data_IF_538742954377
#
_entry.id   IF_538742954377
#
_cell.length_a   1.000
_cell.length_b   1.000
_cell.length_c   1.000
_cell.angle_alpha   90.00
_cell.angle_beta   90.00
_cell.angle_gamma   90.00
#
_symmetry.space_group_name_H-M   'P 1'
#
loop_
_entity.id
_entity.type
_entity.pdbx_description
1 polymer ?
#
# COMPACT_ATOMS: atom_id res chain seq x y z
N UNK A 1 -19.90 -3.06 -10.34
CA UNK A 1 -18.20 -3.17 -10.96
C UNK A 1 -17.36 -2.71 -11.97
N UNK A 2 -16.71 -2.34 -12.19
CA UNK A 2 -15.75 -1.64 -13.44
C UNK A 2 -14.80 -2.43 -13.48
N UNK A 3 -14.81 -2.74 -14.82
CA UNK A 3 -13.67 -3.85 -15.59
C UNK A 3 -13.06 -3.19 -16.37
N UNK A 4 -11.17 -2.88 -16.88
CA UNK A 4 -11.00 -1.94 -17.22
C UNK A 4 -9.43 -2.93 -18.14
N UNK A 5 -9.43 -3.77 -18.90
CA UNK A 5 -8.71 -4.52 -19.07
C UNK A 5 -8.11 -4.54 -21.06
N UNK A 6 -6.41 -4.40 -20.62
CA UNK A 6 -5.82 -4.63 -22.25
C UNK A 6 -6.40 -3.19 -23.30
N UNK A 7 -6.35 -2.11 -21.79
CA UNK A 7 -6.93 -1.20 -23.11
C UNK A 7 -5.43 -0.17 -23.39
N UNK A 8 -4.88 0.12 -24.14
CA UNK A 8 -3.38 0.07 -24.02
C UNK A 8 -3.32 1.95 -24.45
N UNK A 9 -4.33 2.71 -25.04
CA UNK A 9 -4.53 3.84 -25.19
C UNK A 9 -5.19 4.70 -24.32
N UNK A 10 -5.77 3.87 -22.76
CA UNK A 10 -6.19 4.48 -21.90
C UNK A 10 -5.24 5.12 -20.90
N UNK A 11 -5.61 6.49 -21.26
CA UNK A 11 -4.71 7.37 -20.67
C UNK A 11 -4.90 8.03 -18.93
N UNK A 12 -6.56 7.90 -18.86
CA UNK A 12 -7.41 8.35 -17.45
C UNK A 12 -8.42 7.86 -17.75
N UNK A 13 -8.86 7.47 -16.57
CA UNK A 13 -10.28 6.93 -16.35
C UNK A 13 -11.20 8.08 -16.12
N UNK A 14 -10.98 8.97 -16.22
CA UNK A 14 -11.69 10.48 -16.50
C UNK A 14 -11.29 11.56 -17.09
N UNK A 15 -11.78 12.29 -18.14
CA UNK A 15 -11.40 13.06 -18.78
C UNK A 15 -12.63 14.07 -19.18
N UNK A 16 -12.17 15.23 -19.07
CA UNK A 16 -13.17 16.35 -19.78
C UNK A 16 -14.00 15.93 -20.83
N UNK A 17 -13.37 15.03 -21.86
CA UNK A 17 -13.64 14.63 -24.01
C UNK A 17 -14.62 13.78 -23.55
N UNK A 18 -14.73 12.90 -22.73
CA UNK A 18 -15.69 11.46 -23.12
C UNK A 18 -15.96 10.84 -21.52
N UNK A 19 -17.04 11.18 -21.01
CA UNK A 19 -17.81 10.68 -19.51
C UNK A 19 -18.07 9.54 -19.56
N UNK A 20 -17.65 8.42 -19.21
CA UNK A 20 -18.09 7.52 -18.38
C UNK A 20 -18.45 8.16 -17.60
N UNK A 21 -19.98 8.10 -16.78
CA UNK A 21 -20.58 8.66 -16.20
C UNK A 21 -21.00 6.70 -14.96
N UNK A 22 -20.41 6.44 -14.07
CA UNK A 22 -20.39 5.76 -13.20
C UNK A 22 -20.73 6.11 -11.88
N UNK A 23 -21.91 6.36 -11.67
CA UNK A 23 -22.30 6.49 -9.89
C UNK A 23 -22.45 5.39 -9.20
N UNK A 24 -22.66 4.46 -9.66
CA UNK A 24 -22.55 3.11 -8.73
C UNK A 24 -21.54 2.30 -8.75
N UNK A 25 -20.07 2.73 -8.95
CA UNK A 25 -18.87 1.96 -8.85
C UNK A 25 -18.49 1.91 -7.58
N UNK A 26 -19.40 0.12 -6.87
CA UNK A 26 -18.38 0.12 -5.76
C UNK A 26 -16.45 -0.65 -6.08
N UNK A 27 -16.48 -0.84 -7.06
CA UNK A 27 -15.43 -1.95 -7.43
C UNK A 27 -14.91 -1.51 -9.00
N UNK A 28 -13.52 -1.46 -8.96
CA UNK A 28 -12.77 -0.88 -10.35
C UNK A 28 -11.74 -1.85 -10.05
N UNK A 29 -11.49 -2.63 -11.46
CA UNK A 29 -10.47 -3.59 -11.27
C UNK A 29 -9.54 -2.81 -12.96
N UNK A 30 -8.57 -2.21 -13.08
CA UNK A 30 -8.10 -2.17 -13.66
C UNK A 30 -6.49 -2.72 -14.31
N UNK A 31 -6.46 -3.38 -15.69
CA UNK A 31 -5.05 -4.12 -15.94
C UNK A 31 -4.54 -4.27 -17.11
N UNK A 32 -3.29 -4.17 -17.22
CA UNK A 32 -2.54 -4.56 -18.33
C UNK A 32 -2.93 -3.05 -19.74
N UNK A 33 -3.24 -1.58 -18.75
CA UNK A 33 -3.42 -0.63 -19.30
C UNK A 33 -1.47 0.44 -19.97
N UNK A 34 -1.25 -0.04 -21.30
CA UNK A 34 0.05 0.22 -20.71
C UNK A 34 0.58 2.08 -20.79
N UNK A 35 -0.58 2.78 -21.63
CA UNK A 35 -0.34 3.79 -21.68
C UNK A 35 -0.82 4.80 -20.34
N UNK A 36 -1.61 4.27 -19.32
CA UNK A 36 -2.35 4.57 -18.31
C UNK A 36 -1.44 5.01 -17.29
N UNK A 37 -1.27 7.06 -17.09
CA UNK A 37 -0.37 7.38 -16.40
C UNK A 37 -0.62 7.71 -15.20
N UNK A 38 -2.12 7.83 -15.12
CA UNK A 38 -2.84 8.49 -13.56
C UNK A 38 -4.31 7.86 -14.08
N UNK A 39 -5.16 7.13 -12.65
CA UNK A 39 -6.10 7.15 -12.01
C UNK A 39 -6.98 7.73 -12.21
N UNK A 40 -7.14 8.81 -11.11
CA UNK A 40 -7.93 9.90 -11.12
C UNK A 40 -6.94 10.60 -11.25
N UNK A 41 -8.02 12.04 -12.28
CA UNK A 41 -7.55 13.19 -12.55
C UNK A 41 -8.53 14.12 -11.97
N UNK A 42 -7.88 15.53 -12.62
CA UNK A 42 -8.22 16.76 -12.09
C UNK A 42 -9.66 16.84 -11.63
N UNK A 43 -10.90 16.55 -12.14
CA UNK A 43 -12.16 16.51 -11.68
C UNK A 43 -12.87 15.71 -10.67
N UNK A 44 -12.41 15.61 -9.75
CA UNK A 44 -12.96 14.42 -8.49
C UNK A 44 -14.99 14.72 -8.61
N UNK A 45 -14.88 14.21 -9.24
CA UNK A 45 -16.45 14.11 -8.86
C UNK A 45 -17.28 12.71 -9.32
N UNK A 46 -16.80 11.55 -9.67
CA UNK A 46 -17.60 10.00 -9.46
C UNK A 46 -16.98 9.01 -8.58
N UNK A 47 -16.77 9.15 -7.72
CA UNK A 47 -16.27 8.00 -5.98
C UNK A 47 -16.96 8.55 -4.71
N UNK A 48 -18.19 8.33 -5.16
CA UNK A 48 -19.18 8.72 -3.78
C UNK A 48 -19.47 7.19 -3.36
N UNK A 49 -19.48 6.16 -4.48
CA UNK A 49 -18.99 4.95 -4.00
C UNK A 49 -18.25 3.79 -4.26
N UNK A 50 -17.05 4.19 -4.37
CA UNK A 50 -15.85 3.21 -4.59
C UNK A 50 -15.31 2.83 -3.44
N UNK A 51 -15.45 1.64 -3.19
CA UNK A 51 -14.91 1.07 -1.83
C UNK A 51 -13.39 0.36 -2.52
N UNK A 52 -13.31 -0.65 -3.74
CA UNK A 52 -11.97 -1.18 -3.76
C UNK A 52 -11.60 -0.84 -5.06
N UNK A 53 -10.42 -0.78 -4.74
CA UNK A 53 -9.63 -0.34 -6.16
C UNK A 53 -8.41 -1.62 -6.65
N UNK A 54 -7.98 -1.96 -7.65
CA UNK A 54 -7.45 -2.88 -7.93
C UNK A 54 -6.47 -2.67 -9.36
N UNK A 55 -5.64 -2.42 -9.09
CA UNK A 55 -4.76 -1.99 -9.96
C UNK A 55 -3.84 -3.00 -10.55
N UNK A 56 -3.35 -3.53 -11.53
CA UNK A 56 -2.25 -4.52 -11.97
C UNK A 56 -1.76 -4.11 -13.50
N UNK A 57 -0.11 -4.55 -13.51
CA UNK A 57 0.33 -4.89 -14.60
C UNK A 57 0.35 -3.24 -15.21
N UNK A 58 0.21 -2.19 -14.91
CA UNK A 58 0.13 -1.16 -15.22
C UNK A 58 1.64 -0.59 -15.71
N UNK A 59 2.28 -0.61 -16.32
CA UNK A 59 3.45 -0.03 -16.67
C UNK A 59 4.20 1.38 -16.81
N UNK A 60 3.44 1.98 -17.25
CA UNK A 60 2.92 3.75 -16.92
C UNK A 60 3.10 4.60 -15.79
N UNK A 61 1.91 3.63 -14.92
CA UNK A 61 1.37 4.15 -14.08
C UNK A 61 2.38 4.98 -13.08
N UNK A 62 1.98 6.46 -12.90
CA UNK A 62 3.03 7.81 -12.11
C UNK A 62 2.52 7.97 -10.78
N UNK A 63 0.70 8.03 -10.96
CA UNK A 63 -0.02 8.49 -9.90
C UNK A 63 -1.27 7.79 -9.70
N UNK A 64 -1.90 7.36 -8.51
CA UNK A 64 -3.05 7.03 -8.40
C UNK A 64 -4.27 8.13 -8.45
N UNK A 65 -3.63 9.41 -7.20
CA UNK A 65 -4.39 10.63 -6.92
C UNK A 65 -3.66 11.78 -7.94
N UNK A 66 -4.92 12.47 -8.41
CA UNK A 66 -4.31 13.67 -9.16
C UNK A 66 -4.57 14.89 -7.46
N UNK A 67 -2.87 15.45 -7.47
CA UNK A 67 -2.73 16.45 -6.26
C UNK A 67 -3.33 17.49 -6.72
N UNK A 68 -3.66 18.15 -7.64
CA UNK A 68 -3.94 19.55 -7.74
C UNK A 68 -5.33 19.71 -8.06
N UNK A 69 -6.28 18.81 -8.18
CA UNK A 69 -7.87 18.37 -7.73
C UNK A 69 -7.92 17.94 -6.54
N UNK A 70 -7.06 17.54 -5.45
CA UNK A 70 -7.29 17.38 -4.63
C UNK A 70 -7.45 19.14 -3.19
N UNK A 71 -6.19 19.22 -3.46
CA UNK A 71 -5.82 20.63 -3.39
C UNK A 71 -6.99 21.59 -3.77
N UNK A 72 -7.87 21.85 -4.66
CA UNK A 72 -8.65 22.38 -4.72
C UNK A 72 -10.16 22.09 -4.01
N UNK A 73 -9.88 21.15 -3.42
CA UNK A 73 -11.30 20.41 -2.42
C UNK A 73 -11.26 21.22 -0.96
N UNK A 74 -10.38 22.82 -1.16
CA UNK A 74 -10.12 23.73 -0.25
C UNK A 74 -11.06 24.57 -0.04
N UNK A 75 -11.68 25.08 0.78
CA UNK A 75 -12.22 24.84 1.98
C UNK A 75 -13.44 23.94 1.93
N UNK A 76 -13.37 22.52 1.44
CA UNK A 76 -14.77 21.77 1.47
C UNK A 76 -14.84 21.41 3.04
N UNK A 77 -15.87 21.27 3.07
CA UNK A 77 -16.37 20.91 4.47
C UNK A 77 -15.44 19.72 5.23
N UNK A 78 -15.52 19.45 6.00
CA UNK A 78 -14.98 18.05 6.74
C UNK A 78 -15.88 16.64 6.60
N UNK A 79 -16.23 16.72 5.47
CA UNK A 79 -17.62 15.50 5.14
C UNK A 79 -16.96 15.02 4.05
N UNK A 80 -16.37 15.26 3.31
CA UNK A 80 -16.06 14.76 1.67
C UNK A 80 -14.66 13.46 2.10
N UNK A 81 -15.42 12.07 2.29
CA UNK A 81 -15.10 10.67 3.05
C UNK A 81 -15.08 10.17 1.42
N UNK A 82 -14.26 9.85 0.98
CA UNK A 82 -13.65 8.47 -0.18
C UNK A 82 -14.52 7.34 1.12
N UNK A 83 -15.60 6.73 0.25
CA UNK A 83 -16.15 5.30 0.89
C UNK A 83 -14.96 4.27 0.46
N UNK A 84 -13.65 4.23 0.06
CA UNK A 84 -12.37 3.61 -0.26
C UNK A 84 -12.44 2.51 0.95
N UNK A 85 -12.51 1.36 0.85
CA UNK A 85 -12.38 0.03 2.20
C UNK A 85 -10.84 -0.23 1.53
N UNK A 86 -10.27 -0.52 0.33
CA UNK A 86 -9.69 -1.38 -0.25
C UNK A 86 -8.95 -1.04 -1.16
N UNK A 87 -7.25 -0.95 -1.46
CA UNK A 87 -6.77 -0.77 -2.38
C UNK A 87 -5.66 -1.91 -2.06
N UNK A 88 -5.29 -2.59 -3.96
CA UNK A 88 -4.53 -3.44 -4.16
C UNK A 88 -3.70 -2.72 -5.44
N UNK A 89 -3.06 -2.89 -5.73
CA UNK A 89 -1.77 -2.67 -6.39
C UNK A 89 -0.77 -3.65 -6.81
N UNK A 90 -0.31 -3.90 -7.80
CA UNK A 90 0.36 -5.55 -8.37
C UNK A 90 1.12 -4.89 -9.85
N UNK A 91 2.60 -5.00 -9.43
CA UNK A 91 3.01 -4.77 -10.58
C UNK A 91 3.35 -3.64 -11.77
N UNK A 92 2.77 -2.86 -10.83
CA UNK A 92 2.94 -1.27 -11.15
C UNK A 92 4.42 -0.37 -11.39
N UNK A 93 5.25 -0.44 -11.69
CA UNK A 93 6.76 -0.94 -11.62
C UNK A 93 6.94 0.98 -12.07
N UNK A 94 6.40 1.40 -12.38
CA UNK A 94 6.99 3.32 -12.14
C UNK A 94 6.24 3.82 -11.23
N UNK A 95 5.24 3.37 -10.26
CA UNK A 95 4.28 3.83 -9.55
C UNK A 95 5.29 4.08 -8.14
N UNK A 96 5.84 5.50 -7.55
CA UNK A 96 7.00 5.51 -6.79
C UNK A 96 6.46 6.22 -5.32
N UNK A 97 4.89 6.40 -5.40
CA UNK A 97 4.01 6.58 -4.27
C UNK A 97 2.34 6.27 -4.40
N UNK A 98 1.99 5.74 -3.25
CA UNK A 98 0.83 5.12 -3.63
C UNK A 98 -0.10 6.75 -2.65
N UNK A 99 -0.11 7.68 -1.68
CA UNK A 99 -0.60 8.55 -1.24
C UNK A 99 0.93 9.51 -1.21
N UNK A 100 0.17 11.27 -1.69
CA UNK A 100 0.91 12.24 -1.74
C UNK A 100 0.96 13.35 -0.95
N UNK A 101 1.87 14.22 -0.65
CA UNK A 101 1.45 15.10 0.35
C UNK A 101 0.11 15.96 -0.05
N UNK A 102 -0.08 16.08 -0.69
CA UNK A 102 -1.49 17.01 -0.73
C UNK A 102 -2.94 15.90 -0.68
N UNK A 103 -2.47 14.34 -0.99
CA UNK A 103 -3.22 13.62 -0.26
C UNK A 103 -3.74 13.79 1.00
N UNK A 104 -5.09 14.13 0.60
CA UNK A 104 -5.88 13.85 2.09
C UNK A 104 -6.42 12.95 2.80
N UNK A 105 -5.23 12.37 3.64
CA UNK A 105 -5.49 10.61 4.11
C UNK A 105 -6.85 11.06 5.29
N UNK A 106 -7.10 12.49 5.63
CA UNK A 106 -8.27 12.59 6.55
C UNK A 106 -9.77 12.14 5.62
N UNK A 107 -9.78 11.50 4.21
CA UNK A 107 -10.88 11.42 3.21
C UNK A 107 -10.69 10.43 2.90
N UNK A 108 -9.76 9.52 3.54
CA UNK A 108 -9.67 8.17 3.30
C UNK A 108 -9.99 7.49 5.01
N UNK A 109 -10.97 7.56 5.47
CA UNK A 109 -10.73 7.18 7.00
C UNK A 109 -11.74 5.78 7.27
N UNK A 110 -12.04 5.40 5.88
CA UNK A 110 -12.95 4.07 5.86
C UNK A 110 -12.13 2.60 5.05
N UNK A 111 -10.67 3.34 5.04
CA UNK A 111 -9.55 2.09 3.86
C UNK A 111 -9.39 1.10 5.51
N UNK A 112 -9.67 0.26 5.06
CA UNK A 112 -9.66 -1.34 6.28
C UNK A 112 -8.53 -1.92 5.38
N UNK A 113 -8.08 -2.00 4.05
CA UNK A 113 -6.79 -2.85 3.45
C UNK A 113 -5.64 -1.93 2.25
N UNK A 114 -4.87 -2.27 2.37
CA UNK A 114 -3.53 -2.29 1.39
C UNK A 114 -2.60 -2.93 1.54
N UNK A 115 -2.74 -3.32 0.13
CA UNK A 115 -1.77 -4.45 0.01
C UNK A 115 -1.34 -3.79 -1.72
N UNK A 116 -0.15 -4.04 -1.36
CA UNK A 116 0.85 -3.82 -2.42
C UNK A 116 1.67 -4.63 -2.81
N UNK A 117 2.08 -4.89 -4.00
CA UNK A 117 2.49 -6.36 -4.75
C UNK A 117 3.62 -6.14 -5.76
N UNK A 118 4.88 -6.26 -6.19
CA UNK A 118 5.69 -6.39 -7.21
C UNK A 118 5.84 -4.97 -7.72
N UNK A 119 5.86 -3.63 -7.04
CA UNK A 119 6.19 -2.33 -7.41
C UNK A 119 7.76 -1.71 -7.39
N UNK A 120 8.64 -2.33 -8.79
CA UNK A 120 9.85 -2.37 -7.86
C UNK A 120 10.08 -0.93 -7.72
N UNK A 121 10.02 0.18 -8.64
CA UNK A 121 10.19 1.89 -8.12
C UNK A 121 9.48 2.30 -7.02
N UNK A 122 8.78 1.65 -6.35
CA UNK A 122 7.79 1.98 -5.43
C UNK A 122 8.54 2.35 -3.96
N UNK A 123 8.93 4.09 -3.72
CA UNK A 123 9.88 4.82 -2.70
C UNK A 123 8.85 4.99 -1.22
N UNK A 124 7.99 5.02 -1.61
CA UNK A 124 7.40 5.69 -0.12
C UNK A 124 5.80 5.16 -0.33
N UNK A 125 5.41 4.55 0.46
CA UNK A 125 3.57 4.41 0.49
C UNK A 125 2.54 5.74 1.08
N UNK A 126 3.76 6.46 1.52
CA UNK A 126 2.88 8.25 2.35
C UNK A 126 3.54 9.18 1.90
N UNK A 127 3.57 9.51 1.43
CA UNK A 127 4.72 11.11 0.63
C UNK A 127 4.49 12.34 1.37
N UNK A 128 4.90 12.97 2.29
CA UNK A 128 4.37 14.21 3.06
C UNK A 128 5.34 15.28 2.18
N UNK A 129 6.18 15.18 1.50
CA UNK A 129 6.72 16.15 0.78
C UNK A 129 8.01 17.16 0.82
N UNK A 130 9.01 17.97 0.74
CA UNK A 130 9.32 18.32 0.89
C UNK A 130 9.97 19.89 2.07
N UNK A 131 8.54 20.00 1.69
CA UNK A 131 8.06 21.18 2.86
C UNK A 131 7.24 20.41 4.24
N UNK A 132 6.40 19.77 4.40
CA UNK A 132 6.60 19.09 5.75
C UNK A 132 7.31 17.69 6.10
N UNK A 133 8.22 17.69 5.04
CA UNK A 133 9.45 16.63 5.54
C UNK A 133 9.75 16.94 6.69
N UNK A 134 9.78 18.63 7.19
CA UNK A 134 10.31 18.86 8.32
C UNK A 134 9.33 18.71 9.61
N UNK A 135 8.21 18.29 9.64
CA UNK A 135 7.38 18.38 10.65
C UNK A 135 6.91 16.94 11.01
N UNK A 136 7.46 16.38 12.50
CA UNK A 136 7.02 15.30 12.64
C UNK A 136 4.93 15.79 12.36
N UNK A 137 4.87 14.68 11.66
CA UNK A 137 3.08 14.45 11.37
C UNK A 137 2.57 13.12 12.16
N UNK A 138 1.30 13.31 12.80
CA UNK A 138 0.90 12.27 13.30
C UNK A 138 -0.21 11.90 11.85
N UNK A 139 -0.17 10.99 11.51
CA UNK A 139 -0.94 10.45 10.18
C UNK A 139 -2.03 9.38 10.99
N UNK A 140 -3.48 9.29 10.33
CA UNK A 140 -4.20 8.78 11.28
C UNK A 140 -4.66 7.89 10.12
N UNK A 141 -4.71 6.18 9.81
CA UNK A 141 -6.03 5.49 9.29
C UNK A 141 -6.72 4.57 10.02
N UNK A 142 -7.75 4.78 10.62
CA UNK A 142 -8.57 4.58 12.22
C UNK A 142 -8.96 3.22 11.85
N UNK A 143 -9.25 2.76 10.96
CA UNK A 143 -10.08 1.41 10.56
C UNK A 143 -8.74 0.64 9.29
N UNK A 144 -7.78 0.88 9.32
CA UNK A 144 -7.01 0.34 8.54
C UNK A 144 -6.79 -0.94 9.75
N UNK A 145 -6.56 -2.01 9.28
CA UNK A 145 -6.20 -3.61 9.38
C UNK A 145 -5.57 -4.91 8.91
N UNK A 146 -5.48 -4.20 7.48
CA UNK A 146 -4.94 -4.96 6.59
C UNK A 146 -3.61 -4.32 5.85
N UNK A 147 -2.11 -4.61 6.41
CA UNK A 147 -1.29 -3.72 5.30
C UNK A 147 -0.82 -4.82 5.06
N UNK A 148 -0.09 -4.89 3.75
CA UNK A 148 0.40 -6.09 2.97
C UNK A 148 0.99 -5.20 1.96
N UNK A 149 3.07 -5.51 2.21
CA UNK A 149 4.06 -4.73 1.41
C UNK A 149 5.03 -6.13 0.59
N UNK A 150 4.81 -6.55 -0.37
CA UNK A 150 5.90 -7.36 -0.83
C UNK A 150 6.65 -6.75 -2.26
N UNK A 151 7.37 -7.41 -2.18
CA UNK A 151 8.51 -7.38 -3.31
C UNK A 151 8.50 -5.81 -3.52
N UNK A 152 8.66 -5.05 -3.02
CA UNK A 152 8.98 -3.59 -2.75
C UNK A 152 10.81 -3.25 -2.70
N UNK A 153 11.57 -3.61 -3.51
CA UNK A 153 12.96 -3.65 -3.03
C UNK A 153 13.69 -2.11 -3.24
N UNK A 154 12.87 -1.27 -3.53
CA UNK A 154 12.82 0.63 -3.76
C UNK A 154 12.31 1.12 -2.60
N UNK A 155 11.30 0.47 -1.48
CA UNK A 155 10.52 1.03 -1.09
C UNK A 155 11.46 1.80 0.57
N UNK A 156 11.52 2.92 0.43
CA UNK A 156 12.55 3.44 2.05
C UNK A 156 11.57 3.59 3.20
N UNK A 157 10.76 4.06 2.61
CA UNK A 157 9.66 4.69 4.19
C UNK A 157 8.15 4.22 3.83
N UNK A 158 7.77 3.92 5.17
CA UNK A 158 5.65 3.63 4.69
C UNK A 158 5.42 4.89 5.12
N UNK A 159 6.02 5.96 5.65
CA UNK A 159 5.05 7.51 5.69
C UNK A 159 6.63 7.79 5.58
N UNK A 160 6.39 9.19 5.75
CA UNK A 160 7.90 10.07 5.63
C UNK A 160 8.99 9.80 7.31
N UNK A 161 9.76 9.88 7.07
CA UNK A 161 10.93 9.24 8.23
C UNK A 161 10.58 9.86 9.50
N UNK A 162 9.86 10.75 9.38
CA UNK A 162 9.83 11.78 11.18
C UNK A 162 8.34 11.49 11.35
N UNK A 163 7.30 10.73 10.63
CA UNK A 163 5.86 10.69 10.98
C UNK A 163 5.47 9.71 11.29
N UNK A 164 4.63 9.47 12.38
CA UNK A 164 4.12 8.07 12.53
C UNK A 164 2.71 7.77 12.44
N UNK A 165 2.13 6.86 11.93
CA UNK A 165 1.03 6.57 11.47
C UNK A 165 0.24 5.52 12.65
N UNK A 166 -1.11 6.46 12.81
CA UNK A 166 -1.84 6.19 14.20
C UNK A 166 -2.78 4.89 13.15
N UNK A 167 -2.58 3.22 13.71
CA UNK A 167 -4.05 2.35 13.14
C UNK A 167 -4.32 1.54 14.52
N UNK A 168 -5.26 2.39 15.34
CA UNK A 168 -5.48 0.92 16.45
C UNK A 168 -6.33 0.30 16.03
N UNK A 169 -6.68 -0.05 14.60
CA UNK A 169 -7.59 -1.20 14.02
C UNK A 169 -6.77 -2.38 13.42
N UNK A 170 -5.14 -2.03 13.32
CA UNK A 170 -4.29 -2.57 12.86
C UNK A 170 -4.29 -4.50 12.86
N UNK A 171 -4.68 -5.48 12.07
CA UNK A 171 -4.85 -6.89 12.74
C UNK A 171 -3.37 -7.27 12.26
N UNK A 172 -3.30 -7.36 11.37
CA UNK A 172 -1.63 -7.90 10.21
C UNK A 172 -1.39 -6.90 9.57
N UNK A 173 -0.05 -7.22 9.80
CA UNK A 173 1.17 -6.41 8.61
C UNK A 173 1.97 -7.23 7.74
N UNK A 174 2.43 -7.62 7.07
CA UNK A 174 2.93 -8.13 5.63
C UNK A 174 4.07 -7.42 5.44
N UNK A 175 5.27 -7.73 5.73
CA UNK A 175 6.58 -7.11 4.60
C UNK A 175 7.45 -8.58 4.33
N UNK A 176 7.38 -8.20 3.05
CA UNK A 176 8.00 -9.35 2.12
C UNK A 176 8.97 -8.82 1.52
N UNK A 177 10.10 -9.13 1.38
CA UNK A 177 11.50 -8.70 0.52
C UNK A 177 10.93 -6.73 0.17
N UNK A 178 10.99 -6.50 1.08
CA UNK A 178 11.66 -4.64 1.04
C UNK A 178 12.73 -4.39 1.90
N UNK A 179 13.96 -4.54 1.00
CA UNK A 179 14.64 -4.55 2.07
C UNK A 179 15.36 -3.61 2.16
N UNK A 180 14.97 -2.18 1.17
CA UNK A 180 15.40 -0.47 1.82
C UNK A 180 14.30 -0.33 2.63
N UNK A 181 13.73 -0.83 2.92
CA UNK A 181 12.71 -0.26 4.39
C UNK A 181 13.39 -0.01 5.70
N UNK A 182 13.52 1.26 5.85
CA UNK A 182 14.23 1.12 7.51
C UNK A 182 13.68 1.19 8.76
N UNK A 183 12.37 1.21 8.84
CA UNK A 183 11.48 1.94 9.97
C UNK A 183 10.14 1.24 9.54
N UNK A 184 9.65 0.87 10.79
CA UNK A 184 7.80 0.84 11.07
C UNK A 184 7.25 1.93 11.24
N UNK A 185 6.53 3.00 11.03
CA UNK A 185 6.37 4.06 11.56
C UNK A 185 4.94 3.65 12.08
N UNK A 186 4.89 2.49 12.93
CA UNK A 186 3.78 2.45 13.64
C UNK A 186 3.79 3.58 15.17
N UNK A 187 2.61 4.58 15.22
CA UNK A 187 2.47 4.89 16.90
C UNK A 187 2.34 4.02 17.69
N UNK A 188 2.94 3.65 18.86
CA UNK A 188 3.04 2.62 20.09
C UNK A 188 2.93 4.04 21.19
N UNK A 189 1.63 4.24 21.71
CA UNK A 189 1.53 5.00 23.24
C UNK A 189 2.69 4.63 24.24
N UNK A 190 3.09 5.28 24.62
CA UNK A 190 3.90 4.93 26.11
C UNK A 190 3.20 4.81 27.19
N UNK A 191 3.24 4.51 28.00
CA UNK A 191 2.78 4.10 29.53
C UNK A 191 4.08 5.20 30.38
N UNK A 192 3.64 5.89 31.63
CA UNK A 192 4.32 6.46 32.44
C UNK A 192 5.53 5.70 33.01
N UNK A 193 5.77 4.27 32.87
CA UNK A 193 6.38 3.40 33.38
C UNK A 193 7.99 3.19 31.82
N UNK A 194 7.24 3.91 30.82
CA UNK A 194 8.07 4.16 29.42
C UNK A 194 8.26 2.67 29.09
N UNK A 195 7.18 2.43 29.15
CA UNK A 195 6.38 0.90 28.39
C UNK A 195 5.55 1.47 27.07
N UNK A 196 6.22 0.63 25.86
CA UNK A 196 5.28 1.10 24.60
C UNK A 196 4.19 0.07 24.86
N UNK A 197 3.18 0.90 23.95
CA UNK A 197 2.48 -0.81 23.94
C UNK A 197 2.40 -0.83 22.27
N UNK A 198 1.93 -2.22 22.02
CA UNK A 198 1.35 -1.82 20.45
C UNK A 198 -0.37 -2.10 20.07
N UNK A 199 -0.20 -2.20 18.89
CA UNK A 199 -1.80 -1.66 18.92
C UNK A 199 -2.55 -2.58 19.20
N UNK A 200 -3.39 -2.36 19.64
CA UNK A 200 -4.52 -3.14 20.40
C UNK A 200 -5.37 -4.59 20.03
N UNK A 201 -5.26 -3.71 18.51
CA UNK A 201 -6.16 -5.26 17.39
C UNK A 201 -4.79 -5.66 16.49
N UNK A 202 -3.62 -5.78 17.00
CA UNK A 202 -2.39 -6.08 16.11
C UNK A 202 -2.96 -7.81 16.65
N UNK A 203 -2.54 -8.65 15.99
CA UNK A 203 -2.57 -9.99 15.92
C UNK A 203 -1.38 -11.04 15.36
N UNK A 204 -0.57 -10.30 14.11
CA UNK A 204 0.03 -10.88 13.81
C UNK A 204 0.98 -9.69 12.89
N UNK A 205 2.54 -10.30 12.71
CA UNK A 205 2.96 -9.13 11.92
C UNK A 205 4.29 -11.13 11.65
N UNK A 206 3.58 -10.78 10.04
CA UNK A 206 4.40 -11.34 9.14
C UNK A 206 5.47 -11.18 8.22
N UNK A 207 7.04 -11.19 8.20
CA UNK A 207 8.04 -10.87 7.86
C UNK A 207 8.85 -11.72 7.34
N UNK A 208 9.90 -11.58 6.18
CA UNK A 208 10.65 -11.97 5.54
C UNK A 208 11.65 -10.98 4.70
N UNK A 209 13.05 -11.34 4.41
CA UNK A 209 13.72 -12.02 5.31
C UNK A 209 14.25 -11.73 6.62
N UNK A 210 14.12 -12.31 7.66
CA UNK A 210 14.31 -12.09 9.04
C UNK A 210 15.68 -11.51 9.50
N UNK A 211 16.76 -11.02 8.51
CA UNK A 211 17.79 -10.52 8.58
C UNK A 211 16.92 -8.93 8.43
N UNK A 212 16.05 -8.42 7.43
CA UNK A 212 15.65 -7.29 7.45
C UNK A 212 15.20 -7.20 8.61
N UNK A 213 14.51 -7.74 9.27
CA UNK A 213 13.89 -7.35 10.41
C UNK A 213 14.93 -6.83 11.63
N UNK A 214 16.01 -7.67 11.79
CA UNK A 214 16.96 -7.42 12.53
C UNK A 214 18.00 -6.04 12.59
N UNK A 215 17.48 -6.02 10.68
CA UNK A 215 18.42 -4.34 10.65
C UNK A 215 17.22 -3.26 10.74
N UNK A 216 16.09 -3.23 11.07
CA UNK A 216 15.49 -2.27 11.24
C UNK A 216 16.02 -1.20 12.10
N UNK A 217 15.91 0.02 12.25
CA UNK A 217 16.41 1.20 13.01
C UNK A 217 14.91 1.29 14.14
N UNK A 218 15.24 0.87 15.25
CA UNK A 218 13.97 1.44 16.10
C UNK A 218 14.64 2.65 16.81
N UNK A 219 13.51 3.54 17.11
CA UNK A 219 13.73 4.89 18.07
C UNK A 219 13.87 4.64 19.47
N UNK A 220 13.07 3.70 20.24
CA UNK A 220 13.14 3.03 21.25
C UNK A 220 13.55 1.40 21.02
N UNK A 221 14.39 0.63 22.15
CA UNK A 221 14.40 -0.49 21.69
C UNK A 221 13.15 -1.31 21.91
N UNK A 222 12.39 -0.90 23.36
CA UNK A 222 11.27 -1.45 23.78
C UNK A 222 10.46 -1.12 22.45
N UNK A 223 10.03 -0.48 21.48
CA UNK A 223 9.33 -1.02 20.47
C UNK A 223 9.58 -1.99 19.64
N UNK A 224 10.40 -2.12 19.34
CA UNK A 224 10.59 -3.83 18.94
C UNK A 224 10.44 -4.35 20.05
N UNK A 225 10.77 -4.28 20.91
CA UNK A 225 10.10 -5.61 22.00
C UNK A 225 8.72 -5.53 22.08
N UNK A 226 8.01 -4.85 21.71
CA UNK A 226 6.68 -4.42 22.24
C UNK A 226 5.72 -5.39 20.63
N UNK A 227 6.66 -5.50 19.61
CA UNK A 227 6.36 -5.92 18.28
C UNK A 227 6.73 -7.21 18.49
N UNK A 228 7.10 -8.13 18.83
CA UNK A 228 8.34 -8.95 18.86
C UNK A 228 7.63 -9.91 18.72
N UNK A 229 6.20 -9.94 20.09
CA UNK A 229 5.51 -11.29 20.40
C UNK A 229 4.66 -11.93 18.82
N UNK A 230 4.41 -10.72 18.10
CA UNK A 230 3.16 -10.68 17.02
C UNK A 230 4.10 -11.27 15.43
N UNK A 231 5.37 -11.21 15.65
CA UNK A 231 6.25 -11.69 14.83
C UNK A 231 6.46 -12.62 14.19
N UNK A 232 5.85 -13.40 12.91
CA UNK A 232 6.53 -14.53 12.56
C UNK A 232 7.08 -13.93 11.15
N UNK A 233 8.66 -14.71 11.19
CA UNK A 233 9.41 -14.65 10.27
C UNK A 233 9.01 -16.38 9.92
N UNK A 234 8.97 -15.67 8.35
CA UNK A 234 8.51 -16.88 7.30
C UNK A 234 9.62 -17.46 6.76
N UNK A 235 9.97 -18.80 6.37
CA UNK A 235 11.51 -19.54 5.64
C UNK A 235 11.28 -19.72 4.82
N UNK A 236 10.50 -19.67 4.09
CA UNK A 236 10.12 -19.98 2.84
C UNK A 236 8.94 -18.87 2.10
N UNK A 237 9.02 -18.79 1.08
CA UNK A 237 7.28 -17.78 0.41
C UNK A 237 6.14 -18.56 1.11
N UNK A 238 5.29 -17.83 1.91
CA UNK A 238 3.49 -18.34 1.59
C UNK A 238 3.47 -18.40 0.61
N UNK A 239 2.75 -19.70 0.51
CA UNK A 239 1.86 -20.59 -1.05
C UNK A 239 0.78 -20.22 -0.91
N UNK A 240 0.11 -19.26 -0.08
CA UNK A 240 -1.09 -18.61 -1.02
C UNK A 240 -0.65 -16.96 -1.47
N UNK A 241 0.36 -16.71 -1.48
CA UNK A 241 0.96 -15.60 -2.44
C UNK A 241 1.82 -15.91 -3.68
N UNK A 242 1.65 -17.16 -4.03
CA UNK A 242 1.20 -17.35 -5.50
C UNK A 242 0.09 -17.35 -6.66
N UNK A 243 -0.15 -16.05 -7.51
CA UNK A 243 -1.32 -16.75 -8.26
C UNK A 243 -1.23 -17.44 -9.11
N UNK A 244 -2.45 -18.36 -9.18
CA UNK A 244 -2.80 -19.31 -9.72
C UNK A 244 -2.25 -19.57 -10.93
N UNK A 245 -0.78 -20.69 -11.38
CA UNK A 245 -0.56 -20.88 -12.54
C UNK A 245 1.07 -20.63 -12.49
N UNK A 246 1.69 -21.86 -12.08
CA UNK A 246 2.48 -22.76 -12.39
C UNK A 246 3.41 -23.53 -11.72
N UNK A 247 2.80 -24.94 -12.03
CA UNK A 247 2.85 -26.66 -11.46
C UNK A 247 4.29 -26.44 -12.94
N UNK A 248 5.33 -26.10 -12.29
CA UNK A 248 6.46 -26.71 -12.97
C UNK A 248 6.48 -28.07 -12.16
N UNK A 249 6.29 -29.60 -12.80
CA UNK A 249 6.29 -30.72 -12.10
C UNK A 249 7.66 -30.83 -11.77
N UNK A 250 8.12 -31.54 -11.33
CA UNK A 250 10.07 -31.99 -10.96
C UNK A 250 10.47 -32.58 -11.59
N UNK A 251 11.64 -32.44 -12.36
CA UNK A 251 11.85 -33.04 -13.62
C UNK A 251 12.83 -34.56 -12.70
N UNK A 252 12.53 -35.31 -13.30
CA UNK A 252 12.70 -36.65 -13.17
C UNK A 252 14.08 -36.69 -13.85
N UNK A 253 15.00 -37.17 -12.73
CA UNK A 253 16.34 -37.90 -13.01
C UNK A 253 16.19 -39.12 -13.68
N UNK A 254 16.56 -39.12 -14.81
CA UNK A 254 16.61 -40.57 -15.28
C UNK A 254 18.50 -40.92 -15.09
N UNK A 255 18.34 -41.57 -14.25
CA UNK A 255 19.85 -42.34 -14.30
C UNK A 255 19.81 -43.74 -15.58
N UNK A 256 20.58 -43.77 -16.28
CA UNK A 256 21.31 -45.09 -17.11
C UNK A 256 21.62 -45.85 -16.41
N UNK A 257 20.83 -46.97 -16.74
CA UNK A 257 21.53 -48.79 -16.01
C UNK A 257 22.65 -49.08 -17.44
N UNK A 258 23.44 -49.01 -16.60
CA UNK A 258 24.64 -50.21 -17.36
C UNK A 258 24.65 -51.22 -16.98
N UNK A 259 24.10 -52.75 -17.68
CA UNK A 259 24.93 -53.72 -18.00
C UNK A 259 23.64 -54.58 -19.40
#
# INVERSE_FOLDING_TARGET
>A
MLKLEQLPKLRCIYSSSAVLVCDSIEEATISYCSDLKRVFGSWFNPLQTLERLNLRKLESLQSVFDEEALALLSPAPATTFFPLVSITIATCHQLKKLFSPRSRLSCLQNLETIDIMDCAQMEEIISLGSQEEEKALQLSLPKLRILKLKDLPALKSICSNISVLRCDSLMYLLIIRCTELKRIPLYLPQLDNGQSLPPPSLKGINVFPKEWWESLEWDHPKERDALLPFCKFLAEEPWWVRPPGRHLGPLAQNESPTS
#
